data_IF_608509583259
#
_entry.id   IF_608509583259
#
_cell.length_a   1.000
_cell.length_b   1.000
_cell.length_c   1.000
_cell.angle_alpha   90.00
_cell.angle_beta   90.00
_cell.angle_gamma   90.00
#
_symmetry.space_group_name_H-M   'P 1'
#
loop_
_entity.id
_entity.type
_entity.pdbx_description
1 polymer ?
#
# COMPACT_ATOMS: atom_id res chain seq x y z
N UNK A 1 14.54 6.87 1.37
CA UNK A 1 12.93 7.39 0.50
C UNK A 1 12.09 6.53 0.12
N UNK A 2 11.10 6.68 0.78
CA UNK A 2 9.71 6.16 0.67
C UNK A 2 9.39 6.21 -0.92
N UNK A 3 8.98 5.10 -1.56
CA UNK A 3 8.39 4.76 -2.30
C UNK A 3 6.88 4.98 -2.88
N UNK A 4 6.77 5.74 -3.90
CA UNK A 4 5.21 6.82 -3.89
C UNK A 4 4.44 5.78 -4.95
N UNK A 5 3.64 5.17 -4.28
CA UNK A 5 2.38 4.77 -5.23
C UNK A 5 1.25 5.48 -5.87
N UNK A 6 0.76 5.18 -7.10
CA UNK A 6 0.04 6.23 -8.07
C UNK A 6 -0.40 5.22 -9.14
N UNK A 7 -1.62 5.12 -9.15
CA UNK A 7 -2.15 4.67 -10.28
C UNK A 7 -2.06 5.35 -11.55
N UNK A 8 -2.05 4.75 -12.92
CA UNK A 8 -1.67 5.31 -13.96
C UNK A 8 -2.02 4.60 -15.07
N UNK A 9 -1.66 4.69 -16.30
CA UNK A 9 -2.23 3.83 -17.89
C UNK A 9 -1.02 3.65 -18.65
N UNK A 10 -0.80 2.52 -18.58
CA UNK A 10 0.58 2.08 -19.11
C UNK A 10 -0.28 0.98 -20.74
N UNK A 11 -0.23 1.31 -22.38
CA UNK A 11 -0.80 0.43 -22.90
C UNK A 11 -1.77 0.18 -23.45
N UNK A 12 -2.89 1.31 -22.82
CA UNK A 12 -4.32 1.41 -22.78
C UNK A 12 -5.02 1.04 -21.93
N UNK A 13 -4.41 0.31 -20.51
CA UNK A 13 -4.46 -0.53 -19.17
C UNK A 13 -4.26 0.19 -18.08
N UNK A 14 -4.99 0.47 -17.11
CA UNK A 14 -4.83 1.05 -15.64
C UNK A 14 -3.71 0.19 -15.20
N UNK A 15 -3.16 0.63 -14.39
CA UNK A 15 -1.95 0.08 -13.61
C UNK A 15 -1.66 0.14 -12.26
N UNK A 16 -1.32 -0.51 -11.52
CA UNK A 16 -0.78 0.28 -10.33
C UNK A 16 0.51 0.16 -10.70
N UNK A 17 1.32 1.58 -9.82
CA UNK A 17 3.13 1.99 -10.24
C UNK A 17 3.36 1.88 -9.09
N UNK A 18 4.84 1.66 -8.75
CA UNK A 18 5.81 1.96 -7.80
C UNK A 18 7.05 2.78 -8.18
N UNK A 19 6.70 4.09 -8.06
CA UNK A 19 7.70 4.69 -8.17
C UNK A 19 9.47 4.52 -7.53
N UNK A 20 10.49 4.35 -8.43
CA UNK A 20 11.37 3.89 -8.06
C UNK A 20 12.45 4.58 -7.70
N UNK A 21 11.91 6.41 -7.32
CA UNK A 21 12.40 7.39 -7.33
C UNK A 21 14.03 7.77 -8.19
N UNK A 22 14.24 6.60 -8.86
CA UNK A 22 15.32 6.82 -9.56
C UNK A 22 15.69 7.31 -10.91
N UNK A 23 16.22 7.97 -11.42
CA UNK A 23 16.16 8.17 -13.16
C UNK A 23 17.10 6.99 -13.53
N UNK A 24 16.86 6.72 -14.93
CA UNK A 24 17.19 4.95 -15.90
C UNK A 24 18.47 5.31 -15.70
N UNK A 25 19.65 6.07 -15.44
CA UNK A 25 21.03 5.38 -14.85
C UNK A 25 21.35 5.32 -14.19
N UNK A 26 20.42 6.22 -12.90
CA UNK A 26 20.89 5.88 -11.72
C UNK A 26 20.29 4.13 -11.37
N UNK A 27 19.10 3.86 -11.78
CA UNK A 27 18.09 2.98 -11.80
C UNK A 27 18.82 1.67 -12.16
N UNK A 28 20.03 1.62 -13.36
CA UNK A 28 20.89 0.49 -13.99
C UNK A 28 21.87 0.06 -13.02
N UNK A 29 22.33 1.47 -12.67
CA UNK A 29 23.51 0.88 -11.28
C UNK A 29 23.11 0.59 -10.35
N UNK A 30 22.53 0.64 -9.70
CA UNK A 30 21.21 0.54 -8.40
C UNK A 30 21.15 -0.86 -7.94
N UNK A 31 21.49 -2.06 -8.81
CA UNK A 31 21.12 -3.42 -8.58
C UNK A 31 19.41 -4.00 -8.42
N UNK A 32 18.80 -3.15 -8.33
CA UNK A 32 17.34 -2.96 -8.14
C UNK A 32 16.50 -3.58 -9.53
N UNK A 33 17.45 -3.31 -10.65
CA UNK A 33 16.84 -4.28 -11.81
C UNK A 33 16.62 -5.80 -11.40
N UNK A 34 16.76 -6.28 -10.23
CA UNK A 34 16.84 -7.75 -9.29
C UNK A 34 15.56 -7.43 -9.10
N UNK A 35 15.00 -6.37 -8.28
CA UNK A 35 13.62 -6.38 -7.76
C UNK A 35 12.37 -6.18 -8.88
N UNK A 36 12.26 -6.15 -9.80
CA UNK A 36 11.72 -6.27 -11.23
C UNK A 36 11.28 -7.79 -11.04
N UNK A 37 11.76 -9.02 -10.03
CA UNK A 37 11.39 -10.36 -9.99
C UNK A 37 10.62 -10.06 -8.43
N UNK A 38 10.29 -8.98 -7.67
CA UNK A 38 9.80 -8.88 -6.60
C UNK A 38 8.05 -8.81 -6.62
N UNK A 39 7.96 -9.41 -5.93
CA UNK A 39 5.74 -9.95 -6.07
C UNK A 39 5.40 -9.23 -4.79
N UNK A 40 4.36 -8.66 -5.24
CA UNK A 40 3.32 -8.74 -3.92
C UNK A 40 2.68 -9.58 -3.52
N UNK A 41 2.08 -9.67 -2.24
CA UNK A 41 1.15 -10.10 -1.26
C UNK A 41 -0.28 -10.30 -1.75
N UNK A 42 -1.02 -10.33 -2.26
CA UNK A 42 -2.79 -9.92 -2.12
C UNK A 42 -3.44 -10.70 -0.87
N UNK A 43 -4.19 -10.41 0.21
CA UNK A 43 -4.72 -11.08 1.39
C UNK A 43 -6.03 -11.01 0.68
N UNK A 44 -6.48 -12.01 0.58
CA UNK A 44 -8.01 -12.34 0.72
C UNK A 44 -9.11 -11.46 2.23
N UNK A 45 -10.24 -11.33 2.45
CA UNK A 45 -10.46 -11.26 3.20
C UNK A 45 -10.87 -12.51 4.48
N UNK A 46 -11.17 -13.55 3.43
CA UNK A 46 -10.97 -15.12 3.99
C UNK A 46 -9.09 -15.35 4.40
N UNK A 47 -8.38 -14.88 4.85
CA UNK A 47 -7.29 -14.45 4.59
C UNK A 47 -6.35 -15.83 3.85
N UNK A 48 -7.00 -16.25 2.80
CA UNK A 48 -6.21 -16.54 1.53
C UNK A 48 -5.21 -16.07 0.91
N UNK A 49 -4.35 -15.98 0.50
CA UNK A 49 -2.85 -15.47 -0.16
C UNK A 49 -3.08 -15.56 -1.41
N UNK A 50 -2.65 -14.33 -2.22
CA UNK A 50 -2.54 -14.91 -3.80
C UNK A 50 -1.15 -13.68 -3.81
N UNK A 51 -0.44 -13.58 -5.40
CA UNK A 51 0.70 -13.27 -5.90
C UNK A 51 0.10 -12.02 -6.73
N UNK A 52 0.60 -10.65 -6.44
CA UNK A 52 0.72 -9.40 -7.03
C UNK A 52 1.88 -9.16 -8.08
N UNK A 53 1.78 -9.53 -9.39
CA UNK A 53 3.48 -10.05 -9.94
C UNK A 53 3.63 -8.12 -10.63
N UNK A 54 4.57 -7.88 -10.93
CA UNK A 54 5.71 -6.58 -11.39
C UNK A 54 5.09 -7.09 -13.43
N UNK A 55 4.29 -6.43 -14.09
CA UNK A 55 4.51 -6.46 -15.45
C UNK A 55 5.20 -6.04 -16.15
N UNK A 56 5.92 -4.99 -15.68
CA UNK A 56 7.01 -4.06 -16.37
C UNK A 56 7.22 -3.35 -16.00
N UNK A 57 8.37 -2.09 -16.86
CA UNK A 57 8.54 -1.05 -16.36
C UNK A 57 8.62 -0.17 -16.95
N UNK A 58 8.77 1.38 -16.66
CA UNK A 58 8.29 2.53 -17.74
C UNK A 58 8.95 3.50 -16.78
N UNK A 59 9.16 4.80 -17.78
CA UNK A 59 9.52 6.47 -17.37
C UNK A 59 8.20 7.30 -17.18
N UNK A 60 8.00 7.91 -16.15
CA UNK A 60 7.55 8.69 -15.49
C UNK A 60 7.54 9.87 -16.43
N UNK A 61 6.73 10.46 -17.11
CA UNK A 61 7.19 11.68 -18.48
C UNK A 61 7.71 12.60 -17.17
N UNK A 62 6.88 13.28 -16.21
CA UNK A 62 6.99 14.58 -15.83
C UNK A 62 8.64 14.50 -14.76
N UNK A 63 8.74 13.41 -14.00
CA UNK A 63 10.08 13.45 -13.26
C UNK A 63 10.95 12.91 -13.70
N UNK A 64 10.85 11.96 -14.56
CA UNK A 64 12.03 11.13 -15.46
C UNK A 64 12.60 9.98 -14.84
N UNK A 65 11.54 9.60 -13.53
CA UNK A 65 12.30 8.44 -13.00
C UNK A 65 11.46 7.14 -13.53
N UNK A 66 11.97 5.87 -13.35
CA UNK A 66 11.54 4.64 -13.10
C UNK A 66 10.86 4.11 -12.51
N UNK A 67 9.24 3.95 -12.84
CA UNK A 67 8.70 2.72 -11.91
C UNK A 67 8.16 1.48 -12.46
N UNK A 68 7.82 0.88 -11.80
CA UNK A 68 7.20 -0.77 -11.86
C UNK A 68 5.88 -0.57 -12.12
N UNK A 69 5.62 -1.33 -13.04
CA UNK A 69 3.65 -1.48 -13.00
C UNK A 69 3.32 -2.91 -12.67
N UNK A 70 2.31 -3.25 -11.85
CA UNK A 70 1.41 -4.67 -12.29
C UNK A 70 -0.25 -4.51 -12.30
N UNK A 71 -0.64 -5.24 -12.20
CA UNK A 71 -1.89 -5.68 -12.32
C UNK A 71 -2.92 -4.09 -11.25
N UNK A 72 -3.72 -3.37 -11.94
CA UNK A 72 -4.15 -2.25 -10.90
C UNK A 72 -5.01 -3.17 -9.66
N UNK A 73 -4.65 -1.81 -8.51
CA UNK A 73 -5.52 -2.71 -7.47
C UNK A 73 -6.44 -0.91 -6.95
N UNK A 74 -7.30 -1.76 -6.82
CA UNK A 74 -8.48 -0.40 -6.45
C UNK A 74 -8.57 -0.13 -4.78
N UNK A 75 -7.29 -0.30 -4.39
CA UNK A 75 -7.04 0.23 -2.76
C UNK A 75 -6.33 1.43 -2.17
N UNK A 76 -6.14 1.84 -1.29
CA UNK A 76 -5.40 3.05 -0.87
C UNK A 76 -4.71 3.02 0.41
N UNK A 77 -3.56 3.52 0.70
CA UNK A 77 -2.44 3.55 1.42
C UNK A 77 -3.00 3.12 2.35
N UNK A 78 -2.84 2.54 3.52
CA UNK A 78 -3.14 2.07 4.63
C UNK A 78 -3.09 3.39 5.84
N UNK A 79 -1.74 3.82 5.57
CA UNK A 79 -0.88 4.95 6.08
C UNK A 79 -2.35 6.39 5.63
N UNK A 80 -2.87 6.54 4.57
CA UNK A 80 -3.55 7.45 4.42
C UNK A 80 -5.28 7.34 4.89
N UNK A 81 -5.68 5.90 5.03
CA UNK A 81 -7.01 5.89 5.75
C UNK A 81 -6.63 5.98 7.01
N UNK A 82 -5.22 5.86 7.79
CA UNK A 82 -5.25 5.89 9.04
C UNK A 82 -4.83 7.72 9.58
N UNK A 83 -4.34 8.13 8.90
CA UNK A 83 -4.37 10.07 8.76
C UNK A 83 -5.70 10.78 8.14
N UNK A 84 -6.47 10.68 7.31
CA UNK A 84 -7.87 10.68 7.52
C UNK A 84 -8.53 10.30 8.59
N UNK A 85 -8.53 9.36 9.11
CA UNK A 85 -8.98 8.88 10.39
C UNK A 85 -8.36 9.51 11.88
N UNK A 86 -7.31 10.04 11.84
CA UNK A 86 -6.61 11.10 12.42
C UNK A 86 -5.68 12.01 11.81
N UNK A 87 -6.54 12.91 11.51
CA UNK A 87 -5.87 14.28 10.97
C UNK A 87 -4.93 14.95 12.16
N UNK A 88 -3.97 15.22 11.93
CA UNK A 88 -2.55 15.34 12.29
C UNK A 88 -2.82 17.22 13.02
N UNK A 89 -4.00 17.03 13.94
CA UNK A 89 -4.18 18.29 14.83
C UNK A 89 -3.71 18.35 16.01
N UNK A 90 -2.42 18.22 16.81
CA UNK A 90 -2.25 18.54 17.97
C UNK A 90 -1.52 17.24 18.67
N UNK A 91 -0.23 17.25 18.36
CA UNK A 91 0.79 16.32 19.10
C UNK A 91 0.19 14.82 19.63
N UNK A 92 -0.63 14.26 19.23
CA UNK A 92 -1.65 13.43 20.39
C UNK A 92 -1.11 11.87 19.48
N UNK A 93 -0.69 10.96 20.29
CA UNK A 93 -0.56 9.38 19.53
C UNK A 93 -1.38 9.29 18.75
N UNK A 94 -1.21 8.32 17.77
CA UNK A 94 -2.86 7.33 17.05
C UNK A 94 -3.29 6.62 17.98
N UNK A 95 -2.76 6.12 19.57
CA UNK A 95 -3.15 5.67 20.31
C UNK A 95 -3.92 6.35 21.09
N UNK A 96 -3.98 7.82 21.26
CA UNK A 96 -4.89 8.71 21.98
C UNK A 96 -6.07 9.28 21.35
N UNK A 97 -6.01 9.69 20.02
CA UNK A 97 -6.39 10.37 18.99
C UNK A 97 -8.29 9.38 18.57
N UNK A 98 -7.92 7.77 18.78
CA UNK A 98 -8.79 7.05 18.75
C UNK A 98 -10.33 6.97 19.79
N UNK A 99 -9.85 7.58 20.90
CA UNK A 99 -10.84 8.23 21.91
C UNK A 99 -11.33 9.39 21.73
N UNK A 100 -11.06 10.17 21.26
CA UNK A 100 -11.57 11.30 21.12
C UNK A 100 -12.47 12.37 19.91
N UNK A 101 -13.02 11.04 18.94
CA UNK A 101 -13.60 11.80 17.95
C UNK A 101 -15.10 11.18 17.52
N UNK A 102 -16.07 12.04 18.00
CA UNK A 102 -17.23 12.12 18.41
C UNK A 102 -18.21 12.25 17.28
N UNK A 103 -18.87 11.92 15.99
CA UNK A 103 -19.31 13.04 15.27
C UNK A 103 -19.74 12.36 13.98
N UNK A 104 -20.73 12.41 13.37
CA UNK A 104 -21.62 11.85 12.11
C UNK A 104 -20.81 10.73 11.13
N UNK A 105 -19.63 11.37 10.91
CA UNK A 105 -18.36 10.92 10.38
C UNK A 105 -17.94 9.57 10.92
N UNK A 106 -18.42 9.35 12.21
CA UNK A 106 -18.31 8.50 13.24
C UNK A 106 -18.59 6.57 12.92
N UNK A 107 -19.55 7.00 11.53
CA UNK A 107 -19.69 5.28 11.50
C UNK A 107 -19.12 4.87 10.44
N UNK A 108 -18.80 5.25 9.06
CA UNK A 108 -17.52 5.24 8.57
C UNK A 108 -16.27 5.02 9.00
N UNK A 109 -15.75 5.98 9.84
CA UNK A 109 -14.55 6.02 10.51
C UNK A 109 -14.75 4.66 11.60
N UNK A 110 -15.88 4.39 12.00
CA UNK A 110 -15.81 2.96 13.23
C UNK A 110 -15.87 1.98 11.99
N UNK A 111 -16.66 1.88 11.01
CA UNK A 111 -16.26 0.62 10.15
C UNK A 111 -15.46 0.37 9.31
N UNK A 112 -14.26 1.56 9.27
CA UNK A 112 -13.16 1.45 8.53
C UNK A 112 -12.01 0.49 9.83
N UNK A 113 -12.18 1.25 10.51
CA UNK A 113 -11.70 1.29 12.27
C UNK A 113 -12.12 -0.22 12.45
N UNK A 114 -13.04 -1.11 12.38
CA UNK A 114 -13.42 -2.23 12.44
C UNK A 114 -12.65 -3.45 11.50
N UNK A 115 -12.69 -2.55 9.92
CA UNK A 115 -12.38 -3.36 8.72
C UNK A 115 -10.62 -3.50 8.69
N UNK A 116 -9.71 -2.65 9.94
CA UNK A 116 -8.67 -2.79 9.94
C UNK A 116 -8.09 -3.36 11.16
N UNK A 117 -9.04 -3.04 11.88
CA UNK A 117 -8.53 -4.48 13.12
C UNK A 117 -9.28 -5.84 12.77
N UNK A 118 -10.52 -5.96 11.97
CA UNK A 118 -10.23 -7.41 11.40
C UNK A 118 -9.04 -7.92 10.55
N UNK A 119 -8.47 -6.83 10.03
CA UNK A 119 -7.41 -7.19 8.78
C UNK A 119 -6.20 -7.41 10.32
N UNK A 120 -5.79 -6.85 11.06
CA UNK A 120 -4.74 -7.07 11.98
C UNK A 120 -5.05 -8.16 12.77
N UNK A 121 -5.86 -9.03 13.20
CA UNK A 121 -6.60 -10.07 13.77
C UNK A 121 -6.24 -10.83 12.32
N UNK A 122 -6.78 -11.08 11.31
CA UNK A 122 -6.63 -12.26 10.24
C UNK A 122 -4.77 -12.06 9.95
N UNK A 123 -4.08 -10.92 10.00
CA UNK A 123 -2.76 -10.70 10.39
C UNK A 123 -1.90 -11.44 11.36
N UNK A 124 -2.36 -11.37 12.24
CA UNK A 124 -2.13 -11.34 13.38
C UNK A 124 -2.18 -13.82 13.47
N UNK A 125 -3.16 -13.93 12.98
CA UNK A 125 -3.16 -15.26 12.32
C UNK A 125 -2.35 -15.48 11.58
N UNK A 126 -1.43 -14.80 10.90
CA UNK A 126 -0.39 -15.68 9.73
C UNK A 126 0.93 -14.31 9.86
N UNK A 127 1.80 -15.34 11.06
CA UNK A 127 3.01 -14.87 11.27
C UNK A 127 4.21 -14.19 9.68
N UNK A 128 3.69 -14.87 8.70
CA UNK A 128 4.52 -14.41 7.21
C UNK A 128 3.75 -13.38 6.99
N UNK A 129 2.69 -13.20 7.02
CA UNK A 129 1.65 -11.84 7.06
C UNK A 129 2.12 -10.55 7.67
N UNK A 130 2.34 -10.68 8.97
CA UNK A 130 2.85 -9.87 10.21
C UNK A 130 4.46 -9.72 9.75
N UNK A 131 5.13 -10.80 9.87
CA UNK A 131 6.59 -10.34 9.29
C UNK A 131 7.06 -9.43 7.98
N UNK A 132 6.10 -9.74 6.76
CA UNK A 132 5.61 -9.15 5.81
C UNK A 132 5.10 -7.62 5.39
N UNK A 133 4.49 -7.40 6.45
CA UNK A 133 3.68 -6.20 6.75
C UNK A 133 5.26 -4.99 7.31
N UNK A 134 5.33 -5.94 8.44
CA UNK A 134 6.40 -4.76 9.56
C UNK A 134 7.57 -4.59 8.30
N UNK A 135 8.02 -5.56 7.59
CA UNK A 135 8.97 -5.05 6.74
C UNK A 135 9.24 -3.74 5.69
N UNK A 136 7.82 -3.54 5.00
CA UNK A 136 7.22 -2.92 4.47
C UNK A 136 7.27 -1.04 4.98
N UNK A 137 6.73 -1.22 6.33
CA UNK A 137 5.72 -0.09 7.01
C UNK A 137 4.23 0.35 5.97
N UNK A 138 3.99 1.38 6.58
CA UNK A 138 2.27 1.59 6.21
C UNK A 138 2.17 1.73 4.91
N UNK A 139 3.10 2.31 4.25
CA UNK A 139 3.28 2.50 3.00
C UNK A 139 3.30 1.47 2.11
N UNK A 140 3.98 0.90 1.97
CA UNK A 140 3.56 -0.77 1.67
C UNK A 140 2.54 -1.32 1.38
N UNK A 141 1.34 -0.64 2.16
CA UNK A 141 0.08 -1.84 2.04
C UNK A 141 -0.79 -0.93 1.70
N UNK A 142 -1.86 -1.77 0.87
CA UNK A 142 -2.92 -1.21 -0.08
C UNK A 142 -4.29 -2.06 0.85
N UNK A 143 -5.40 -1.47 0.80
CA UNK A 143 -6.52 -1.64 1.57
C UNK A 143 -7.41 -1.05 0.37
N UNK A 144 -8.33 -2.16 -0.12
CA UNK A 144 -9.51 -2.10 -0.75
C UNK A 144 -10.62 -2.03 0.41
N UNK A 145 -11.31 -0.85 0.30
CA UNK A 145 -12.59 -1.02 1.24
C UNK A 145 -14.09 -1.40 0.73
N UNK A 146 -13.96 -1.69 -0.38
CA UNK A 146 -15.11 -2.35 -1.11
C UNK A 146 -15.35 -3.72 -1.26
N UNK A 147 -14.36 -4.52 -1.01
CA UNK A 147 -14.35 -6.01 -1.02
C UNK A 147 -12.96 -6.47 0.16
N UNK A 148 -12.44 -5.69 0.75
CA UNK A 148 -11.76 -5.78 1.95
C UNK A 148 -10.23 -6.73 1.35
N UNK A 149 -9.79 -7.02 0.27
CA UNK A 149 -8.62 -6.94 -0.38
C UNK A 149 -7.38 -6.28 0.29
N UNK A 150 -6.26 -6.85 0.76
CA UNK A 150 -5.14 -6.25 0.70
C UNK A 150 -3.82 -6.42 -0.01
N UNK A 151 -3.26 -5.41 -0.54
CA UNK A 151 -2.20 -5.48 -1.06
C UNK A 151 -0.57 -5.58 -0.32
N UNK A 152 -0.05 -6.43 -0.18
CA UNK A 152 1.53 -6.12 0.31
C UNK A 152 2.55 -5.81 -0.69
N UNK A 153 2.87 -4.60 -0.75
CA UNK A 153 3.69 -4.47 -2.17
C UNK A 153 5.10 -4.46 -1.48
N UNK A 154 6.24 -5.33 -2.30
CA UNK A 154 8.06 -5.37 -1.87
C UNK A 154 8.01 -4.60 -1.58
N UNK A 155 9.29 -4.28 -0.77
CA UNK A 155 10.31 -3.44 -0.28
C UNK A 155 10.98 -2.68 -1.40
N UNK A 156 10.61 -1.18 -1.47
CA UNK A 156 11.04 -0.75 -2.87
C UNK A 156 12.67 -0.14 -2.44
#
# INVERSE_FOLDING_TARGET
MIPFLFRTETGGRRVLALDSGLRPEAFSKSGRAAAVAETGILVSPGGETGIWQIQGTACRPESGTVFFYGEDFPGEPVLSCLESLYPPDAGTDIHTAAAAHTGTDQGERAALWQKFRNWIRMAAGSPDILRAAAALGPGGILYNHADGRTLLLPPG
#
